data_IF_715426958515
#
_entry.id   IF_715426958515
#
_cell.length_a   1.000
_cell.length_b   1.000
_cell.length_c   1.000
_cell.angle_alpha   90.00
_cell.angle_beta   90.00
_cell.angle_gamma   90.00
#
_symmetry.space_group_name_H-M   'P 1'
#
loop_
_entity.id
_entity.type
_entity.pdbx_description
1 polymer ?
#
# COMPACT_ATOMS: atom_id res chain seq x y z
N UNK A 1 -11.21 -14.89 19.68
CA UNK A 1 -10.51 -14.53 18.75
C UNK A 1 -9.48 -15.27 19.17
N UNK A 2 -8.23 -15.67 19.92
CA UNK A 2 -7.64 -16.12 20.00
C UNK A 2 -7.97 -17.94 19.76
N UNK A 3 -8.77 -18.65 20.03
CA UNK A 3 -8.99 -19.70 20.04
C UNK A 3 -9.44 -19.80 18.29
N UNK A 4 -10.08 -18.50 17.54
CA UNK A 4 -10.22 -19.18 15.72
C UNK A 4 -8.52 -18.65 15.29
N UNK A 5 -7.96 -18.05 15.85
CA UNK A 5 -6.38 -17.96 15.66
C UNK A 5 -5.99 -19.58 15.67
N UNK A 6 -5.81 -19.87 16.88
CA UNK A 6 -5.36 -21.18 17.40
C UNK A 6 -6.26 -22.42 16.65
N UNK A 7 -7.38 -22.42 16.02
CA UNK A 7 -7.85 -23.15 15.01
C UNK A 7 -7.95 -23.17 13.61
N UNK A 8 -7.16 -21.87 13.21
CA UNK A 8 -6.91 -21.87 12.08
C UNK A 8 -8.39 -21.46 11.44
N UNK A 9 -9.56 -21.09 11.66
CA UNK A 9 -10.90 -21.11 11.38
C UNK A 9 -11.38 -20.02 11.41
N UNK A 10 -11.53 -19.05 10.26
CA UNK A 10 -11.71 -18.03 10.61
C UNK A 10 -13.10 -18.17 9.87
N UNK A 11 -13.90 -19.04 9.03
CA UNK A 11 -15.38 -19.30 8.74
C UNK A 11 -16.07 -18.68 9.39
N UNK A 12 -16.18 -18.36 10.61
CA UNK A 12 -17.52 -17.74 11.61
C UNK A 12 -17.43 -16.66 11.67
N UNK A 13 -16.48 -16.05 11.40
CA UNK A 13 -16.13 -14.75 10.90
C UNK A 13 -16.82 -13.83 9.54
N UNK A 14 -17.00 -15.03 8.15
CA UNK A 14 -16.63 -14.85 6.95
C UNK A 14 -18.50 -14.92 6.64
N UNK A 15 -19.11 -13.93 6.34
CA UNK A 15 -20.19 -14.28 5.82
C UNK A 15 -20.24 -14.55 4.37
N UNK A 16 -21.49 -15.75 3.91
CA UNK A 16 -20.93 -15.69 2.66
C UNK A 16 -22.80 -15.22 1.41
N UNK A 17 -23.43 -14.64 2.55
CA UNK A 17 -24.28 -13.79 2.10
C UNK A 17 -25.01 -13.37 2.41
N UNK A 18 -25.64 -11.49 1.69
CA UNK A 18 -26.02 -10.74 1.83
C UNK A 18 -26.88 -10.85 3.40
N UNK A 19 -26.90 -10.37 4.43
CA UNK A 19 -28.15 -10.58 5.32
C UNK A 19 -27.71 -11.31 6.23
N UNK A 20 -26.54 -12.10 6.50
CA UNK A 20 -26.16 -13.30 7.60
C UNK A 20 -25.80 -11.94 8.63
N UNK A 21 -25.76 -12.51 9.61
CA UNK A 21 -25.40 -12.17 10.97
C UNK A 21 -24.24 -12.58 12.02
N UNK A 22 -23.72 -11.09 12.22
CA UNK A 22 -22.72 -11.98 12.97
C UNK A 22 -22.65 -11.29 14.70
N UNK A 23 -22.52 -12.13 15.31
CA UNK A 23 -22.91 -11.36 16.81
C UNK A 23 -21.36 -10.86 17.52
N UNK A 24 -20.62 -10.08 18.15
CA UNK A 24 -19.51 -9.97 18.48
C UNK A 24 -19.47 -9.49 19.83
N UNK A 25 -19.09 -10.15 20.84
CA UNK A 25 -18.41 -9.95 22.06
C UNK A 25 -17.23 -9.05 21.94
N UNK A 26 -16.80 -7.63 22.09
CA UNK A 26 -15.98 -6.49 22.11
C UNK A 26 -15.65 -6.27 23.16
N UNK A 27 -14.13 -5.91 23.75
CA UNK A 27 -13.98 -5.42 25.04
C UNK A 27 -13.33 -3.83 24.77
N UNK A 28 -13.97 -2.73 24.72
CA UNK A 28 -12.83 -1.29 24.42
C UNK A 28 -13.05 -0.52 25.79
N UNK A 29 -11.54 0.08 26.35
CA UNK A 29 -11.48 0.91 27.59
C UNK A 29 -12.03 -0.10 28.92
N UNK A 30 -11.89 -1.36 28.98
CA UNK A 30 -12.52 -2.49 30.13
C UNK A 30 -14.03 -2.40 30.28
N UNK A 31 -14.92 -1.62 28.57
CA UNK A 31 -16.00 -1.86 28.89
C UNK A 31 -16.59 -2.99 27.78
N UNK A 32 -16.91 -3.89 28.11
CA UNK A 32 -17.44 -5.17 27.32
C UNK A 32 -18.87 -4.45 26.44
N UNK A 33 -19.06 -4.89 25.31
CA UNK A 33 -19.74 -4.63 23.89
C UNK A 33 -20.40 -5.89 23.23
N UNK A 34 -21.46 -5.67 22.99
CA UNK A 34 -22.07 -6.85 22.17
C UNK A 34 -22.62 -6.43 21.33
N UNK A 35 -21.71 -6.28 19.35
CA UNK A 35 -21.87 -5.89 18.49
C UNK A 35 -22.85 -6.48 17.22
N UNK A 36 -23.77 -6.57 16.36
CA UNK A 36 -24.40 -7.18 15.78
C UNK A 36 -24.54 -6.56 14.01
N UNK A 37 -23.34 -7.64 13.49
CA UNK A 37 -22.89 -6.91 12.20
C UNK A 37 -24.41 -7.97 11.65
N UNK A 38 -24.48 -7.13 10.76
CA UNK A 38 -25.07 -7.88 9.20
C UNK A 38 -24.39 -7.60 8.01
N UNK A 39 -23.81 -9.19 7.22
CA UNK A 39 -23.35 -8.68 5.69
C UNK A 39 -24.27 -7.91 5.00
N UNK A 40 -23.55 -7.21 4.35
CA UNK A 40 -24.20 -6.48 3.02
C UNK A 40 -23.01 -6.03 2.07
N UNK A 41 -23.74 -6.20 0.87
CA UNK A 41 -22.96 -5.62 -0.40
C UNK A 41 -22.34 -4.35 -0.22
N UNK A 42 -21.35 -4.09 -0.57
CA UNK A 42 -21.18 -2.79 -1.10
C UNK A 42 -20.12 -2.23 -1.97
N UNK A 43 -20.40 -1.13 -1.90
CA UNK A 43 -18.61 -0.51 -3.19
C UNK A 43 -17.57 -0.10 -2.55
N UNK A 44 -16.94 -0.81 -2.67
CA UNK A 44 -15.18 -0.64 -2.10
C UNK A 44 -15.03 0.50 -2.23
N UNK A 45 -14.57 1.54 -1.51
CA UNK A 45 -13.57 2.54 -1.15
C UNK A 45 -12.41 2.62 -0.66
N UNK A 46 -11.89 2.03 -1.74
CA UNK A 46 -10.42 2.24 -1.61
C UNK A 46 -9.17 3.37 -1.30
N UNK A 47 -9.50 4.78 -1.76
CA UNK A 47 -8.87 5.41 -0.80
C UNK A 47 -9.66 6.11 -0.35
N UNK A 48 -9.04 6.07 1.10
CA UNK A 48 -9.65 6.71 2.14
C UNK A 48 -8.49 8.39 3.24
N UNK A 49 -9.38 9.42 3.13
CA UNK A 49 -9.07 10.66 4.00
C UNK A 49 -8.41 11.44 2.35
N UNK A 50 -8.67 12.38 2.48
CA UNK A 50 -7.86 13.27 1.26
C UNK A 50 -7.65 14.79 1.78
N UNK A 51 -6.33 15.16 2.37
CA UNK A 51 -6.78 16.38 2.57
C UNK A 51 -5.51 17.57 2.45
N UNK A 52 -5.84 18.69 2.39
CA UNK A 52 -4.39 19.56 2.62
C UNK A 52 -4.30 20.47 3.39
N UNK A 53 -2.58 20.16 4.01
CA UNK A 53 -2.36 20.80 5.46
C UNK A 53 -1.41 21.72 4.90
N UNK A 54 -1.48 22.78 5.58
CA UNK A 54 -0.51 23.29 5.72
C UNK A 54 0.89 23.19 7.13
N UNK A 55 1.93 23.02 6.46
CA UNK A 55 3.02 22.92 8.19
C UNK A 55 3.41 23.98 8.60
N UNK A 56 3.87 23.56 9.66
CA UNK A 56 4.79 24.66 10.29
C UNK A 56 5.83 25.57 9.45
N UNK A 57 6.30 25.34 8.33
CA UNK A 57 7.01 26.13 7.46
C UNK A 57 6.34 26.68 6.15
N UNK A 58 4.83 26.34 6.33
CA UNK A 58 4.10 27.25 5.69
C UNK A 58 4.06 26.41 4.42
N UNK A 59 4.17 25.67 4.21
CA UNK A 59 4.22 24.42 2.80
C UNK A 59 3.01 23.70 2.07
N UNK A 60 2.16 23.92 1.29
CA UNK A 60 1.09 22.96 1.28
C UNK A 60 1.25 21.60 0.98
N UNK A 61 0.60 21.08 1.86
CA UNK A 61 1.17 19.18 1.81
C UNK A 61 -0.04 18.34 1.34
N UNK A 62 -0.02 17.97 0.53
CA UNK A 62 -1.41 16.99 0.24
C UNK A 62 -1.14 15.77 0.88
N UNK A 63 -2.54 14.98 1.63
CA UNK A 63 -2.43 13.91 1.95
C UNK A 63 -3.24 12.99 1.64
N UNK A 64 -3.04 11.71 0.72
CA UNK A 64 -4.27 10.78 0.76
C UNK A 64 -4.19 9.45 0.50
N UNK A 65 -4.94 8.64 1.29
CA UNK A 65 -4.62 7.17 1.91
C UNK A 65 -5.17 6.42 0.56
N UNK A 66 -4.71 5.35 0.35
CA UNK A 66 -5.05 4.69 -0.78
C UNK A 66 -4.77 3.06 -0.08
N UNK A 67 -5.93 2.53 0.29
CA UNK A 67 -5.90 1.28 0.68
C UNK A 67 -6.33 -0.12 0.02
N UNK A 68 -6.35 0.14 -1.31
CA UNK A 68 -6.02 -1.06 -2.68
C UNK A 68 -5.61 -0.47 -4.12
N UNK A 69 -5.18 -1.21 -4.83
CA UNK A 69 -5.02 -0.99 -6.48
C UNK A 69 -6.08 -1.75 -7.00
N UNK A 70 -6.91 -1.46 -6.93
CA UNK A 70 -8.32 -1.77 -7.55
C UNK A 70 -8.57 -0.28 -8.88
N UNK A 71 -9.82 -0.76 -9.39
CA UNK A 71 -10.01 0.27 -10.60
C UNK A 71 -11.00 1.32 -9.96
N UNK A 72 -11.84 0.74 -8.46
CA UNK A 72 -12.42 1.86 -8.12
C UNK A 72 -11.64 3.12 -7.16
N UNK A 73 -10.27 2.58 -7.69
CA UNK A 73 -9.84 4.05 -7.14
C UNK A 73 -9.27 5.22 -8.09
N UNK A 74 -9.55 4.74 -9.27
CA UNK A 74 -8.94 5.32 -10.41
C UNK A 74 -9.71 6.87 -10.31
N UNK A 75 -11.38 6.82 -9.79
CA UNK A 75 -12.23 8.24 -10.32
C UNK A 75 -11.97 8.96 -8.72
N UNK A 76 -11.84 8.28 -7.50
CA UNK A 76 -11.27 8.74 -6.42
C UNK A 76 -10.28 10.09 -5.92
N UNK A 77 -9.01 8.90 -6.84
CA UNK A 77 -7.66 9.31 -7.34
C UNK A 77 -7.50 10.53 -7.79
N UNK A 78 -8.51 10.57 -9.16
CA UNK A 78 -8.68 12.08 -10.12
C UNK A 78 -9.11 13.26 -9.28
N UNK A 79 -10.38 12.99 -8.49
CA UNK A 79 -11.06 13.75 -7.46
C UNK A 79 -9.91 14.70 -6.41
N UNK A 80 -9.10 13.55 -5.92
CA UNK A 80 -7.91 14.23 -4.91
C UNK A 80 -7.29 14.76 -5.43
N UNK A 81 -6.37 14.42 -6.47
CA UNK A 81 -5.25 15.19 -7.35
C UNK A 81 -6.01 16.48 -8.20
N UNK A 82 -7.24 16.48 -8.82
CA UNK A 82 -7.55 17.70 -9.10
C UNK A 82 -7.70 18.67 -7.87
N UNK A 83 -8.11 18.36 -7.37
CA UNK A 83 -8.20 19.36 -5.73
C UNK A 83 -6.94 19.83 -5.12
N UNK A 84 -5.55 18.91 -4.84
CA UNK A 84 -4.17 18.83 -4.70
C UNK A 84 -3.78 19.83 -5.66
N UNK A 85 -4.37 20.19 -7.15
CA UNK A 85 -3.53 20.83 -8.14
C UNK A 85 -4.27 22.18 -7.95
N UNK A 86 -5.56 22.41 -8.10
CA UNK A 86 -5.91 23.05 -7.54
C UNK A 86 -5.75 24.26 -6.52
N UNK A 87 -5.24 23.58 -5.06
CA UNK A 87 -5.07 24.06 -3.85
C UNK A 87 -3.34 24.80 -3.96
N UNK A 88 -3.22 24.25 -4.96
CA UNK A 88 -1.40 24.26 -5.14
C UNK A 88 -0.54 23.32 -4.35
N UNK A 89 -1.26 22.09 -3.74
CA UNK A 89 0.00 21.45 -3.24
C UNK A 89 1.85 21.40 -3.91
N UNK A 90 2.29 21.53 -2.52
CA UNK A 90 4.09 21.59 -3.16
C UNK A 90 4.63 19.74 -2.87
N UNK A 91 4.00 19.04 -1.94
CA UNK A 91 4.56 17.74 -1.73
C UNK A 91 3.09 17.13 -1.55
N UNK A 92 3.61 15.60 -1.20
CA UNK A 92 2.73 14.99 -1.08
C UNK A 92 3.18 13.82 -0.38
N UNK A 93 2.18 13.65 0.86
CA UNK A 93 2.15 11.90 1.58
C UNK A 93 1.30 10.96 0.89
N UNK A 94 1.57 10.01 0.52
CA UNK A 94 1.00 8.97 0.01
C UNK A 94 0.74 8.01 1.21
N UNK A 95 -0.40 7.99 1.74
CA UNK A 95 -0.21 6.65 3.09
C UNK A 95 -0.67 4.98 2.27
N UNK A 96 0.17 4.13 2.46
CA UNK A 96 -0.13 3.02 1.93
C UNK A 96 0.13 1.85 3.17
N UNK A 97 0.32 2.51 4.18
CA UNK A 97 0.12 1.45 5.43
C UNK A 97 -0.35 0.00 5.65
N UNK A 98 -1.62 0.20 5.09
CA UNK A 98 -2.15 -1.33 4.91
C UNK A 98 -2.47 -1.57 3.69
N UNK A 99 -1.88 -1.01 2.12
CA UNK A 99 -2.49 -1.37 1.24
C UNK A 99 -1.16 -2.44 0.46
N UNK A 100 -2.17 -3.35 0.32
CA UNK A 100 -1.06 -4.73 -0.08
C UNK A 100 -1.11 -5.28 -1.68
N UNK A 101 -1.11 -4.15 -2.11
CA UNK A 101 -1.11 -4.34 -3.88
C UNK A 101 -2.51 -4.07 -4.20
N UNK A 102 -2.34 -5.10 -5.86
CA UNK A 102 -3.13 -4.82 -6.59
C UNK A 102 -3.00 -4.62 -7.97
N UNK A 103 -3.88 -4.16 -8.70
CA UNK A 103 -3.39 -3.88 -10.27
C UNK A 103 -2.44 -2.75 -10.20
N UNK A 104 -1.49 -3.09 -11.69
CA UNK A 104 -0.38 -2.80 -11.93
C UNK A 104 -0.39 -1.18 -12.80
N UNK A 105 -1.76 -1.58 -13.39
CA UNK A 105 -2.19 -0.27 -14.04
C UNK A 105 -2.92 0.88 -13.21
N UNK A 106 -3.42 0.15 -12.04
CA UNK A 106 -3.97 1.41 -10.78
C UNK A 106 -2.71 2.14 -10.58
N UNK A 107 -1.78 1.07 -9.75
CA UNK A 107 -0.13 1.76 -9.49
C UNK A 107 0.18 2.82 -10.54
N UNK A 108 0.08 2.53 -12.03
CA UNK A 108 0.66 3.50 -12.75
C UNK A 108 0.36 4.41 -12.83
N UNK A 109 -1.00 4.41 -13.04
CA UNK A 109 -1.88 5.77 -12.59
C UNK A 109 -1.59 6.93 -11.67
N UNK A 110 -1.31 6.13 -10.54
CA UNK A 110 -0.81 7.12 -9.26
C UNK A 110 0.02 7.43 -9.45
N UNK A 111 1.02 6.71 -9.68
CA UNK A 111 2.59 6.82 -9.64
C UNK A 111 2.53 8.38 -11.33
N UNK A 112 1.60 8.27 -12.04
CA UNK A 112 1.57 9.55 -13.16
C UNK A 112 1.15 10.63 -12.64
N UNK A 113 -0.03 10.64 -11.72
CA UNK A 113 -0.69 11.28 -10.46
C UNK A 113 0.41 12.27 -9.85
N UNK A 114 1.08 11.49 -9.26
CA UNK A 114 2.83 12.04 -8.50
C UNK A 114 3.84 12.93 -9.72
N UNK A 115 4.04 11.64 -10.40
CA UNK A 115 5.18 12.29 -11.54
C UNK A 115 4.78 13.39 -12.10
N UNK A 116 3.53 13.32 -12.86
CA UNK A 116 3.07 14.30 -13.65
C UNK A 116 4.18 14.43 -15.21
N UNK A 117 4.95 15.47 -15.46
CA UNK A 117 5.86 15.66 -16.24
C UNK A 117 6.85 14.74 -15.87
N UNK A 118 7.39 14.93 -15.23
CA UNK A 118 8.73 13.81 -14.90
C UNK A 118 8.69 12.23 -15.27
N UNK A 119 7.56 11.87 -15.16
CA UNK A 119 7.16 10.69 -15.79
C UNK A 119 7.21 10.51 -17.22
N UNK A 120 6.79 11.71 -18.05
CA UNK A 120 6.70 11.65 -19.59
C UNK A 120 7.70 10.47 -20.28
N UNK A 121 7.22 9.92 -21.08
CA UNK A 121 7.99 8.61 -21.97
C UNK A 121 8.52 7.57 -21.19
N UNK A 122 8.45 7.55 -19.72
CA UNK A 122 9.68 7.00 -19.02
C UNK A 122 8.77 5.62 -18.99
N UNK A 123 9.14 4.69 -18.01
CA UNK A 123 8.65 3.38 -17.88
C UNK A 123 8.55 3.32 -16.34
N UNK A 124 6.95 3.17 -15.90
CA UNK A 124 6.70 2.91 -14.74
C UNK A 124 7.53 1.86 -13.63
N UNK A 125 6.69 0.45 -14.98
CA UNK A 125 7.34 -0.94 -14.69
C UNK A 125 7.86 -1.72 -15.95
N UNK A 126 7.78 -2.54 -15.46
CA UNK A 126 8.25 -3.77 -16.83
C UNK A 126 8.16 -5.03 -16.22
N UNK A 127 7.11 -5.46 -16.39
CA UNK A 127 6.75 -6.68 -16.56
C UNK A 127 7.85 -8.23 -16.62
N UNK A 128 8.53 -8.76 -16.63
CA UNK A 128 9.55 -9.67 -17.18
C UNK A 128 9.15 -11.12 -16.33
N UNK A 129 8.26 -11.95 -17.68
CA UNK A 129 8.43 -13.28 -17.56
C UNK A 129 9.87 -13.85 -17.67
N UNK A 130 9.29 -15.60 -17.64
CA UNK A 130 10.78 -16.27 -17.77
C UNK A 130 10.92 -16.37 -19.37
N UNK A 131 11.85 -17.08 -19.93
CA UNK A 131 12.65 -17.21 -20.95
C UNK A 131 11.41 -18.15 -21.54
N UNK A 132 10.28 -18.76 -21.62
CA UNK A 132 9.60 -19.51 -22.48
C UNK A 132 8.24 -18.60 -22.41
N UNK A 133 8.30 -17.37 -21.57
CA UNK A 133 6.95 -16.31 -22.32
C UNK A 133 7.40 -14.96 -21.94
N UNK A 134 8.48 -14.94 -22.49
CA UNK A 134 9.25 -13.53 -22.12
C UNK A 134 8.82 -12.62 -23.74
N UNK A 135 8.81 -13.44 -24.70
CA UNK A 135 8.62 -13.20 -25.81
C UNK A 135 6.92 -12.98 -26.08
N UNK A 136 5.98 -13.18 -25.58
CA UNK A 136 4.49 -13.12 -25.57
C UNK A 136 4.11 -12.60 -24.51
N UNK A 137 4.64 -12.50 -23.49
CA UNK A 137 4.19 -12.03 -22.14
C UNK A 137 4.61 -10.84 -21.50
N UNK A 138 5.97 -10.16 -21.84
CA UNK A 138 6.57 -9.36 -20.92
C UNK A 138 5.81 -8.08 -21.40
N UNK A 139 5.60 -7.36 -20.11
CA UNK A 139 4.91 -6.06 -20.67
C UNK A 139 5.47 -4.83 -19.98
N UNK A 140 5.69 -3.47 -20.39
CA UNK A 140 5.63 -2.43 -20.43
C UNK A 140 4.82 -1.35 -20.06
N UNK A 141 4.87 -0.95 -18.77
CA UNK A 141 3.14 0.02 -17.78
C UNK A 141 4.29 1.43 -17.82
N UNK A 142 3.90 2.63 -19.00
CA UNK A 142 4.36 3.82 -18.74
C UNK A 142 3.78 4.76 -18.01
N UNK A 143 4.26 5.94 -17.58
CA UNK A 143 3.80 7.45 -16.82
C UNK A 143 2.74 7.52 -17.71
N UNK A 144 1.64 8.10 -17.19
CA UNK A 144 0.59 8.49 -18.45
C UNK A 144 0.66 9.99 -18.39
N UNK A 145 0.43 10.51 -19.28
CA UNK A 145 0.05 12.16 -19.40
C UNK A 145 -1.29 12.61 -18.82
N UNK A 146 -1.47 13.17 -17.13
CA UNK A 146 -2.74 13.07 -16.91
C UNK A 146 -2.85 14.67 -16.42
N UNK A 147 -4.16 15.40 -16.69
CA UNK A 147 -4.83 16.78 -16.40
C UNK A 147 -4.43 17.35 -15.40
N UNK A 148 -4.91 16.35 -14.07
CA UNK A 148 -4.34 16.92 -13.01
C UNK A 148 -3.31 16.23 -12.22
N UNK A 149 -1.93 15.88 -13.05
CA UNK A 149 -1.07 15.63 -11.99
C UNK A 149 -0.54 16.71 -11.46
N UNK A 150 0.78 16.53 -10.44
CA UNK A 150 1.25 17.22 -9.72
C UNK A 150 2.77 17.77 -10.11
N UNK A 151 3.29 17.02 -11.25
CA UNK A 151 4.84 16.98 -11.42
C UNK A 151 5.92 17.02 -10.18
N UNK A 152 5.50 16.28 -8.81
CA UNK A 152 6.28 16.19 -8.14
C UNK A 152 8.00 15.95 -8.13
N UNK A 153 8.73 16.70 -7.21
CA UNK A 153 10.15 16.42 -7.05
C UNK A 153 10.35 15.40 -6.04
N UNK A 154 9.63 15.25 -5.14
CA UNK A 154 9.56 14.23 -3.48
C UNK A 154 8.45 13.82 -3.47
N UNK A 155 8.13 13.02 -2.80
CA UNK A 155 6.74 12.12 -2.47
C UNK A 155 7.28 11.44 -1.02
N UNK A 156 6.49 11.57 0.11
CA UNK A 156 6.71 10.89 1.29
C UNK A 156 5.33 9.46 1.24
N UNK A 157 6.28 8.40 1.62
CA UNK A 157 5.13 7.63 1.12
C UNK A 157 5.05 6.96 3.23
N UNK A 158 4.15 6.62 3.35
CA UNK A 158 3.75 5.93 4.66
C UNK A 158 3.90 4.73 4.63
N UNK A 159 4.46 3.92 5.04
CA UNK A 159 3.87 2.38 4.79
C UNK A 159 4.73 1.92 6.04
N UNK A 160 4.74 0.34 6.01
CA UNK A 160 4.16 -0.37 7.01
C UNK A 160 4.75 -1.95 6.49
N UNK A 161 4.63 -3.53 7.15
CA UNK A 161 4.71 -4.46 6.55
C UNK A 161 3.32 -5.05 5.77
N UNK A 162 2.42 -4.22 5.58
CA UNK A 162 1.31 -4.89 4.94
C UNK A 162 1.56 -4.06 3.45
N UNK A 163 2.08 -2.97 3.14
CA UNK A 163 2.63 -1.92 1.89
C UNK A 163 3.39 -3.33 1.29
N UNK A 164 2.89 -3.77 0.20
CA UNK A 164 3.04 -4.83 -0.73
C UNK A 164 3.06 -4.86 -2.16
N UNK A 165 3.52 -5.37 -2.92
CA UNK A 165 2.96 -6.04 -4.40
C UNK A 165 3.25 -4.42 -5.04
N UNK A 166 2.05 -3.92 -5.62
CA UNK A 166 2.04 -3.04 -6.59
C UNK A 166 2.20 -1.77 -5.76
N UNK A 167 1.99 -1.68 -4.46
CA UNK A 167 2.40 -0.23 -3.44
C UNK A 167 3.78 0.14 -3.69
N UNK A 168 4.44 -1.46 -3.44
CA UNK A 168 5.88 -1.56 -3.52
C UNK A 168 6.43 -1.23 -4.80
N UNK A 169 5.88 -1.33 -5.88
CA UNK A 169 6.20 -1.34 -7.22
C UNK A 169 6.22 0.09 -7.62
N UNK A 170 4.63 0.65 -6.82
CA UNK A 170 4.77 2.32 -6.65
C UNK A 170 6.08 3.08 -6.49
N UNK A 171 6.17 2.61 -5.17
CA UNK A 171 7.69 3.28 -4.40
C UNK A 171 8.86 3.18 -5.64
N UNK A 172 9.19 1.62 -6.13
CA UNK A 172 10.22 1.47 -6.93
C UNK A 172 10.11 2.21 -8.41
N UNK A 173 9.06 2.47 -9.35
CA UNK A 173 8.46 3.23 -9.92
C UNK A 173 8.44 4.75 -9.99
N UNK A 174 8.65 5.35 -8.85
CA UNK A 174 8.84 6.77 -8.65
C UNK A 174 10.38 7.12 -8.64
N UNK A 175 11.24 6.00 -7.94
CA UNK A 175 12.46 6.34 -7.88
C UNK A 175 13.14 5.89 -9.34
N UNK A 176 12.92 5.07 -9.92
CA UNK A 176 13.28 4.94 -10.91
C UNK A 176 12.64 5.92 -12.09
N UNK A 177 11.97 6.84 -12.21
CA UNK A 177 11.63 7.80 -12.96
C UNK A 177 12.39 9.26 -12.03
N UNK A 178 13.10 8.72 -11.11
CA UNK A 178 13.98 10.12 -9.96
C UNK A 178 13.63 10.65 -9.33
N UNK A 179 12.52 10.65 -8.75
CA UNK A 179 11.72 10.99 -7.37
C UNK A 179 12.37 10.52 -5.93
N UNK A 180 12.75 11.14 -5.74
CA UNK A 180 12.86 12.07 -4.50
C UNK A 180 11.95 11.00 -3.64
N UNK A 181 11.95 9.34 -2.95
CA UNK A 181 10.53 9.10 -2.29
C UNK A 181 10.73 8.78 -0.22
N UNK A 182 10.76 9.60 0.42
CA UNK A 182 11.27 9.72 1.59
C UNK A 182 9.83 8.37 2.09
N UNK A 183 10.42 7.37 2.40
CA UNK A 183 9.80 6.10 2.99
C UNK A 183 9.96 6.65 4.49
N UNK A 184 8.37 6.44 5.40
CA UNK A 184 8.72 6.83 6.29
C UNK A 184 7.46 5.68 7.52
N UNK A 185 7.90 4.95 8.63
CA UNK A 185 7.09 4.09 9.07
C UNK A 185 8.03 2.66 9.10
N UNK A 186 7.62 1.54 8.95
CA UNK A 186 8.35 0.36 9.10
C UNK A 186 8.36 -0.09 7.65
N UNK A 187 9.70 -1.41 7.51
CA UNK A 187 9.96 -2.38 6.50
C UNK A 187 8.66 -2.78 6.05
N UNK A 188 8.45 -2.59 4.23
CA UNK A 188 7.88 -3.18 3.46
C UNK A 188 7.68 -4.60 3.54
N UNK A 189 6.72 -5.29 2.79
CA UNK A 189 6.73 -6.64 2.91
C UNK A 189 7.41 -7.30 1.73
N UNK A 190 8.22 -7.23 1.11
CA UNK A 190 9.22 -7.46 -0.15
C UNK A 190 8.47 -8.61 -1.12
N UNK A 191 7.67 -7.98 -1.59
CA UNK A 191 7.54 -8.61 -3.07
C UNK A 191 7.54 -7.95 -4.21
N UNK A 192 8.08 -8.21 -4.92
CA UNK A 192 8.65 -7.58 -6.30
C UNK A 192 8.34 -8.66 -7.68
N UNK A 193 7.21 -9.57 -6.64
CA UNK A 193 6.78 -10.37 -8.43
C UNK A 193 5.21 -10.20 -8.15
N UNK A 194 4.52 -10.56 -9.36
CA UNK A 194 3.26 -11.36 -9.42
C UNK A 194 3.07 -12.20 -9.84
N UNK A 195 1.55 -12.09 -10.34
CA UNK A 195 0.91 -13.52 -11.22
C UNK A 195 -0.42 -13.03 -11.97
N UNK A 196 -0.49 -13.62 -13.37
CA UNK A 196 -1.37 -13.13 -13.99
C UNK A 196 -2.73 -14.83 -13.64
N UNK A 197 -3.64 -14.48 -12.93
CA UNK A 197 -4.45 -15.51 -12.03
C UNK A 197 -5.11 -16.49 -13.40
N UNK A 198 -5.08 -17.83 -13.32
CA UNK A 198 -5.31 -18.67 -14.85
C UNK A 198 -6.74 -19.64 -13.98
N UNK A 199 -7.70 -19.40 -14.48
CA UNK A 199 -8.67 -20.56 -14.05
C UNK A 199 -8.96 -21.83 -14.92
N UNK A 200 -8.90 -22.75 -14.12
CA UNK A 200 -8.95 -24.55 -14.82
C UNK A 200 -9.79 -25.06 -13.97
N UNK A 201 -10.94 -26.15 -14.55
CA UNK A 201 -11.44 -27.21 -13.43
C UNK A 201 -12.65 -26.10 -12.21
N UNK A 202 -12.87 -24.89 -13.04
CA UNK A 202 -13.78 -24.33 -11.65
C UNK A 202 -12.97 -23.87 -10.34
N UNK A 203 -11.31 -23.87 -10.48
CA UNK A 203 -10.14 -23.01 -9.41
C UNK A 203 -9.65 -22.39 -10.14
N UNK A 204 -9.22 -20.78 -9.56
CA UNK A 204 -8.22 -19.71 -9.86
C UNK A 204 -7.20 -20.40 -9.38
N UNK A 205 -6.11 -20.12 -10.35
CA UNK A 205 -4.56 -20.69 -9.55
C UNK A 205 -3.78 -18.81 -9.86
N UNK A 206 -3.33 -18.88 -8.63
CA UNK A 206 -2.05 -17.38 -8.71
C UNK A 206 -0.83 -17.99 -8.37
N UNK A 207 -0.44 -18.60 -9.54
CA UNK A 207 0.91 -19.13 -9.35
C UNK A 207 1.70 -17.46 -9.39
N UNK A 208 2.51 -17.04 -9.30
CA UNK A 208 3.98 -16.26 -9.77
C UNK A 208 4.48 -16.64 -10.96
N UNK A 209 4.70 -15.42 -11.65
CA UNK A 209 4.75 -16.04 -13.21
C UNK A 209 5.52 -14.69 -13.69
N UNK A 210 5.81 -13.51 -13.32
CA UNK A 210 6.89 -12.58 -13.55
C UNK A 210 7.13 -11.50 -11.95
N UNK A 211 8.56 -11.33 -12.80
CA UNK A 211 8.81 -10.18 -11.66
C UNK A 211 8.66 -8.82 -12.33
N UNK A 212 9.08 -7.65 -11.40
CA UNK A 212 8.44 -6.63 -11.79
C UNK A 212 10.07 -5.15 -11.67
N UNK A 213 10.51 -4.96 -12.58
CA UNK A 213 11.71 -3.71 -12.55
C UNK A 213 10.97 -2.15 -12.56
N UNK A 214 11.96 -0.95 -12.20
CA UNK A 214 11.48 0.56 -12.90
C UNK A 214 12.33 0.46 -14.26
N UNK A 215 12.02 1.51 -14.20
CA UNK A 215 12.70 2.24 -15.92
C UNK A 215 14.49 2.19 -16.11
N UNK A 216 14.99 2.18 -14.25
CA UNK A 216 16.57 1.35 -14.24
C UNK A 216 16.85 -0.03 -14.30
N UNK A 217 15.91 -0.42 -14.79
CA UNK A 217 16.05 -2.51 -14.38
C UNK A 217 16.49 -2.50 -12.65
N UNK A 218 15.79 -1.80 -11.95
CA UNK A 218 15.92 -1.97 -10.61
C UNK A 218 14.76 -2.80 -9.93
N UNK A 219 14.82 -4.32 -9.17
CA UNK A 219 13.58 -4.44 -8.85
C UNK A 219 14.63 -5.97 -7.71
N UNK A 220 13.41 -6.82 -7.26
CA UNK A 220 13.73 -8.13 -6.39
C UNK A 220 14.58 -7.74 -4.82
N UNK A 221 13.49 -6.70 -4.67
CA UNK A 221 13.42 -6.06 -3.41
C UNK A 221 13.10 -7.60 -2.27
N UNK A 222 13.42 -8.46 -2.18
CA UNK A 222 12.98 -9.15 -1.39
C UNK A 222 12.58 -8.90 -0.06
N UNK A 223 13.57 -8.16 0.79
CA UNK A 223 13.65 -7.83 1.90
C UNK A 223 12.53 -6.65 2.16
N UNK A 224 12.35 -6.58 1.27
CA UNK A 224 11.07 -5.18 1.39
C UNK A 224 11.95 -3.33 1.14
N UNK A 225 11.44 -2.48 1.20
CA UNK A 225 12.53 -1.14 1.48
C UNK A 225 12.23 -0.97 3.06
N UNK A 226 13.45 -0.82 3.34
CA UNK A 226 13.71 -0.09 4.64
C UNK A 226 13.33 1.17 4.79
N UNK A 227 12.71 1.78 5.60
CA UNK A 227 12.03 2.94 5.82
C UNK A 227 13.13 4.58 5.67
N UNK A 228 13.20 5.55 5.58
CA UNK A 228 13.85 6.57 5.03
C UNK A 228 13.85 7.10 6.76
N UNK A 229 13.06 7.07 7.18
CA UNK A 229 12.64 7.66 8.78
C UNK A 229 12.14 6.53 9.55
N UNK A 230 12.45 6.04 10.30
CA UNK A 230 11.79 4.27 10.80
C UNK A 230 10.85 5.35 11.89
N UNK A 231 9.49 4.85 12.17
CA UNK A 231 8.67 5.70 12.77
C UNK A 231 7.64 4.36 13.14
N UNK A 232 7.31 4.53 14.63
CA UNK A 232 6.30 3.26 15.02
C UNK A 232 4.94 4.18 14.94
N UNK A 233 3.50 3.23 14.11
CA UNK A 233 2.35 3.41 14.47
C UNK A 233 1.85 3.67 15.56
N UNK A 234 1.17 4.25 16.09
CA UNK A 234 0.00 4.75 17.22
C UNK A 234 -1.55 4.55 16.37
N UNK A 235 -1.84 3.24 16.82
CA UNK A 235 -3.12 2.61 16.89
C UNK A 235 -4.31 3.73 17.21
N UNK A 236 -3.64 4.09 18.00
CA UNK A 236 -4.88 5.63 19.32
C UNK A 236 -5.18 6.54 18.42
N UNK A 237 -4.09 7.07 17.41
CA UNK A 237 -4.75 8.01 16.66
C UNK A 237 -5.23 7.49 15.00
N UNK A 238 -5.69 8.89 14.89
CA UNK A 238 -6.45 8.69 13.67
C UNK A 238 -5.86 8.74 12.63
N UNK A 239 -5.13 7.84 11.32
CA UNK A 239 -4.45 8.26 9.90
C UNK A 239 -4.96 9.48 9.54
N UNK A 240 -3.62 9.75 9.39
CA UNK A 240 -3.40 11.44 8.88
C UNK A 240 -3.94 12.90 9.50
N UNK A 241 -3.98 12.23 10.71
CA UNK A 241 -4.55 13.45 11.71
C UNK A 241 -3.42 14.20 12.28
N UNK A 242 -2.74 15.00 12.74
CA UNK A 242 -1.92 15.72 13.81
C UNK A 242 -1.31 14.73 14.65
N UNK A 243 -1.95 14.25 14.79
CA UNK A 243 -1.90 13.14 16.18
C UNK A 243 -0.91 11.98 16.14
N UNK A 244 -1.00 11.70 14.22
CA UNK A 244 -0.79 10.70 13.90
C UNK A 244 0.95 10.52 13.43
N UNK A 245 1.72 9.82 14.35
CA UNK A 245 3.10 9.71 14.37
C UNK A 245 3.85 10.20 12.73
N UNK A 246 3.42 9.10 12.17
CA UNK A 246 4.03 9.28 10.93
C UNK A 246 3.17 10.01 10.01
N UNK A 247 2.31 10.86 9.84
CA UNK A 247 1.81 11.81 9.25
C UNK A 247 3.00 13.22 9.78
N UNK A 248 2.75 12.93 11.63
CA UNK A 248 3.69 14.21 11.89
C UNK A 248 5.64 14.30 11.36
N UNK A 249 5.90 12.85 11.55
CA UNK A 249 7.28 12.85 10.70
C UNK A 249 7.15 13.41 9.14
N UNK A 250 6.17 13.33 8.49
CA UNK A 250 6.01 13.38 7.25
C UNK A 250 5.85 15.30 7.09
N UNK A 251 4.93 15.95 7.62
CA UNK A 251 5.29 17.60 7.95
C UNK A 251 6.67 17.80 8.26
N UNK A 252 7.43 16.86 9.58
CA UNK A 252 8.64 17.37 9.90
C UNK A 252 9.70 17.10 8.68
N UNK A 253 9.60 16.33 7.63
CA UNK A 253 9.93 16.05 7.09
C UNK A 253 10.56 16.75 5.55
N UNK A 254 9.08 17.06 5.40
CA UNK A 254 8.35 18.23 4.58
C UNK A 254 9.30 19.95 4.59
N UNK A 255 9.09 20.26 5.53
CA UNK A 255 9.60 21.56 6.02
C UNK A 255 11.33 21.49 6.10
N UNK A 256 12.04 20.18 6.98
CA UNK A 256 13.28 20.31 7.36
C UNK A 256 13.94 19.61 6.09
N UNK A 257 13.56 18.87 5.51
CA UNK A 257 14.36 17.63 4.11
C UNK A 257 14.87 16.84 5.08
N UNK A 258 14.74 16.74 6.75
CA UNK A 258 15.65 15.66 7.42
C UNK A 258 14.09 14.53 8.31
N UNK A 259 14.95 13.69 8.94
CA UNK A 259 13.65 12.53 9.56
C UNK A 259 13.90 12.89 10.84
N UNK A 260 12.43 13.64 11.60
CA UNK A 260 12.55 13.51 12.95
C UNK A 260 13.90 12.67 13.98
N UNK A 261 14.43 13.86 14.94
CA UNK A 261 15.38 13.45 15.66
C UNK A 261 14.09 12.35 16.79
N UNK A 262 15.12 11.35 17.24
CA UNK A 262 14.13 10.13 18.08
C UNK A 262 13.32 9.49 17.62
N UNK A 263 12.98 9.48 16.71
CA UNK A 263 12.33 8.44 16.26
C UNK A 263 12.20 7.14 15.87
N UNK A 264 13.47 6.78 16.29
CA UNK A 264 13.76 5.20 16.51
C UNK A 264 12.58 4.83 17.09
N UNK A 265 11.88 3.86 16.46
CA UNK A 265 10.66 3.67 16.36
C UNK A 265 10.85 2.74 17.69
N UNK A 266 9.94 2.94 18.76
CA UNK A 266 9.95 1.50 19.87
C UNK A 266 9.24 0.39 18.29
N UNK A 267 10.23 -0.35 18.38
CA UNK A 267 9.73 -1.56 17.59
C UNK A 267 9.02 -2.29 18.55
N UNK A 268 7.57 -2.48 18.50
CA UNK A 268 6.86 -3.07 19.17
C UNK A 268 7.68 -5.14 18.98
N UNK A 269 8.67 -5.51 19.74
CA UNK A 269 8.89 -7.07 19.83
C UNK A 269 7.91 -7.70 18.86
N UNK A 270 7.83 -7.76 17.58
CA UNK A 270 6.96 -9.22 17.34
C UNK A 270 7.36 -10.20 18.60
N UNK A 271 6.34 -10.38 18.76
CA UNK A 271 6.49 -11.63 19.74
C UNK A 271 7.27 -12.70 19.03
N UNK A 272 8.48 -13.36 19.34
CA UNK A 272 9.39 -13.95 17.96
C UNK A 272 9.08 -14.92 18.34
N UNK A 273 8.99 -15.33 16.81
CA UNK A 273 8.35 -16.11 16.32
C UNK A 273 8.89 -17.95 17.12
N UNK A 274 8.20 -18.33 17.67
CA UNK A 274 8.41 -19.54 18.60
C UNK A 274 9.68 -20.08 17.66
N UNK A 275 10.91 -20.36 18.23
CA UNK A 275 11.76 -21.28 17.32
C UNK A 275 11.91 -22.43 17.55
N UNK A 276 10.82 -22.70 16.23
CA UNK A 276 10.30 -24.42 15.96
C UNK A 276 11.48 -24.95 15.78
N UNK A 277 12.40 -26.00 16.42
CA UNK A 277 12.93 -26.82 15.90
C UNK A 277 12.17 -27.67 14.53
N UNK A 278 12.47 -27.67 13.80
CA UNK A 278 11.72 -29.05 12.77
C UNK A 278 10.31 -28.80 12.43
N UNK A 279 9.42 -28.36 13.08
CA UNK A 279 8.23 -28.24 12.39
C UNK A 279 8.33 -28.07 11.19
N UNK A 280 6.95 -28.04 10.48
CA UNK A 280 6.41 -27.81 9.42
C UNK A 280 6.28 -26.11 9.00
N UNK A 281 6.32 -25.52 8.07
CA UNK A 281 6.26 -24.28 8.08
C UNK A 281 4.56 -24.23 8.48
N UNK A 282 4.29 -23.04 9.65
CA UNK A 282 3.62 -22.67 9.83
C UNK A 282 2.61 -22.18 8.78
N UNK A 283 2.00 -22.55 7.99
CA UNK A 283 1.18 -21.49 7.21
C UNK A 283 0.41 -20.45 7.99
N UNK A 284 1.23 -19.52 7.99
CA UNK A 284 0.46 -18.01 8.11
C UNK A 284 -0.18 -17.93 6.83
N UNK A 285 -1.74 -18.09 7.36
CA UNK A 285 -2.88 -17.28 6.38
C UNK A 285 -2.08 -15.81 6.45
N UNK A 286 -1.15 -15.76 5.37
CA UNK A 286 -1.02 -14.50 4.85
C UNK A 286 -2.38 -13.93 4.42
N UNK A 287 -3.09 -13.34 5.18
CA UNK A 287 -4.28 -12.27 4.76
C UNK A 287 -4.12 -11.43 2.77
N UNK A 288 -3.11 -12.68 2.31
CA UNK A 288 -2.88 -11.83 1.12
C UNK A 288 -4.12 -12.90 -0.04
N UNK A 289 -4.61 -13.66 0.61
CA UNK A 289 -5.63 -14.91 -0.25
C UNK A 289 -6.63 -14.05 -0.92
N UNK A 290 -6.84 -12.98 -0.22
CA UNK A 290 -7.90 -12.16 -0.87
C UNK A 290 -7.17 -10.67 -1.45
N UNK A 291 -5.65 -10.40 -0.63
CA UNK A 291 -5.12 -9.07 -1.46
C UNK A 291 -4.57 -9.47 -3.08
N UNK A 292 -5.46 -9.22 -4.69
CA UNK A 292 -5.16 -9.45 -5.69
C UNK A 292 -3.15 -9.14 -5.68
N UNK A 293 -2.58 -10.00 -6.21
CA UNK A 293 -1.39 -9.54 -6.32
C UNK A 293 -1.60 -8.70 -7.20
N UNK A 294 0.14 -8.38 -7.90
CA UNK A 294 0.65 -7.54 -8.88
C UNK A 294 -0.06 -8.53 -10.35
N UNK A 295 -1.74 -7.82 -10.71
CA UNK A 295 -2.08 -8.35 -12.20
C UNK A 295 -2.06 -6.80 -13.12
N UNK A 296 -1.69 -7.35 -14.39
CA UNK A 296 -1.49 -6.74 -15.55
C UNK A 296 -3.02 -6.61 -15.79
N UNK A 297 -3.60 -5.29 -16.09
CA UNK A 297 -4.52 -5.20 -17.47
C UNK A 297 -4.45 -4.20 -18.72
#
# INVERSE_FOLDING_TARGET
MAELIAADDFAALSAQQAGETLSLALRRNGVDRTVVLSAAVFNLTPVTGTQVVTTAGGRRLGYVGVKDMVSQALAPLETAFSRFRAEGVHDLVLDLRYNGGGLVSTGATLASYVAGTRGNGLTYAALLYNDKRATSNNQNYRFATLGSALSLRRVFVLMGRRTCSASEQLINGLRGAGLEVTAIGETSCGKPVGFLPTSACGRTYSVVNFESVNQRNEGRYFDGFAPTCAVAEDFTAAQGSSADPLMSAAREAADTGLCPVGTAGRSFPLAARPGGSGGQPVRVLEEGDSSPGMIPR
#
